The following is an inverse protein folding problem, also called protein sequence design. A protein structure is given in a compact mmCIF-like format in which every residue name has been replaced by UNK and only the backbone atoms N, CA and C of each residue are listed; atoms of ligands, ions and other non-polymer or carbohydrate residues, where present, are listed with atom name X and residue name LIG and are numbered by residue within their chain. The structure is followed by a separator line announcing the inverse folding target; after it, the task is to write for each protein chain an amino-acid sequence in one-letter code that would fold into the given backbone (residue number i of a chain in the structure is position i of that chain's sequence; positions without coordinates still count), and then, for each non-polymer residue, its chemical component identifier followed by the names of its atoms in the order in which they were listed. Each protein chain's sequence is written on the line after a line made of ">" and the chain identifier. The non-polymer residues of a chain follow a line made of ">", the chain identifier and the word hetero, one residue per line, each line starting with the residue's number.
data_IF_232149695766
#
_entry.id   IF_232149695766
#
_cell.length_a   1.000
_cell.length_b   1.000
_cell.length_c   1.000
_cell.angle_alpha   90.00
_cell.angle_beta   90.00
_cell.angle_gamma   90.00
#
_symmetry.space_group_name_H-M   'P 1'
#
loop_
_entity.id
_entity.type
_entity.pdbx_description
1 polymer ?
#
# COMPACT_ATOMS: atom_id res chain seq x y z
N UNK A 1 -6.61 -24.08 -20.04
CA UNK A 1 -5.62 -22.38 -20.54
C UNK A 1 -5.82 -22.40 -19.00
N UNK A 2 -3.80 -21.86 -18.59
CA UNK A 2 -3.70 -21.60 -17.33
C UNK A 2 -4.03 -20.12 -17.20
N UNK A 3 -4.56 -19.88 -15.97
CA UNK A 3 -5.21 -18.69 -15.74
C UNK A 3 -4.25 -17.53 -15.26
N UNK A 4 -3.16 -17.85 -15.24
CA UNK A 4 -2.12 -16.68 -15.39
C UNK A 4 -0.62 -17.33 -16.00
N UNK A 5 0.28 -16.65 -16.55
CA UNK A 5 1.55 -17.04 -17.32
C UNK A 5 2.58 -16.22 -17.10
N UNK A 6 3.30 -16.05 -16.53
CA UNK A 6 4.27 -15.52 -16.45
C UNK A 6 5.71 -16.03 -17.19
N UNK A 7 5.85 -14.42 -18.13
CA UNK A 7 7.11 -14.51 -18.96
C UNK A 7 8.19 -13.71 -18.54
N UNK A 8 9.62 -13.95 -18.10
CA UNK A 8 10.51 -13.08 -18.01
C UNK A 8 11.39 -12.75 -19.49
N UNK A 9 11.87 -11.68 -19.93
CA UNK A 9 12.57 -11.55 -21.06
C UNK A 9 13.22 -9.79 -20.65
N UNK A 10 14.86 -10.39 -20.00
CA UNK A 10 15.69 -9.65 -19.89
C UNK A 10 14.91 -8.73 -18.79
N UNK A 11 14.71 -7.16 -19.06
CA UNK A 11 14.50 -6.59 -18.55
C UNK A 11 12.91 -6.25 -17.96
N UNK A 12 12.23 -7.26 -18.36
CA UNK A 12 10.31 -7.29 -18.60
C UNK A 12 10.42 -8.04 -18.18
N UNK A 13 9.09 -8.14 -17.17
CA UNK A 13 7.92 -9.19 -16.55
C UNK A 13 6.93 -9.32 -17.57
N UNK A 14 6.10 -10.06 -18.24
CA UNK A 14 5.10 -10.24 -18.83
C UNK A 14 4.24 -11.42 -18.26
N UNK A 15 2.57 -10.16 -17.44
CA UNK A 15 2.14 -11.24 -17.13
C UNK A 15 0.82 -11.48 -17.89
N UNK A 16 0.62 -12.67 -18.30
CA UNK A 16 -0.18 -12.93 -19.05
C UNK A 16 -1.71 -13.66 -18.53
N UNK A 17 -2.99 -12.94 -18.54
CA UNK A 17 -3.93 -13.62 -17.34
C UNK A 17 -5.25 -13.68 -18.69
N UNK A 18 -5.86 -14.76 -18.17
CA UNK A 18 -7.36 -15.47 -18.84
C UNK A 18 -8.07 -14.49 -18.38
N UNK A 19 -9.14 -13.36 -18.97
CA UNK A 19 -10.34 -12.49 -18.50
C UNK A 19 -10.81 -13.52 -17.74
N UNK A 20 -11.72 -14.72 -18.66
CA UNK A 20 -12.62 -15.38 -18.11
C UNK A 20 -12.35 -15.88 -16.70
N UNK A 21 -11.26 -16.11 -15.83
CA UNK A 21 -10.80 -16.45 -14.81
C UNK A 21 -10.53 -15.34 -13.46
N UNK A 22 -10.84 -14.11 -13.80
CA UNK A 22 -10.67 -13.15 -13.11
C UNK A 22 -11.37 -11.96 -12.87
N UNK A 23 -11.75 -11.47 -11.85
CA UNK A 23 -12.79 -10.10 -11.72
C UNK A 23 -11.48 -8.77 -12.62
N UNK A 24 -12.53 -8.28 -13.70
CA UNK A 24 -12.20 -7.04 -14.10
C UNK A 24 -11.69 -5.88 -12.98
N UNK A 25 -12.10 -5.49 -11.83
CA UNK A 25 -12.06 -4.51 -11.42
C UNK A 25 -11.01 -4.66 -10.31
N UNK A 26 -10.68 -6.20 -9.97
CA UNK A 26 -9.52 -6.45 -9.38
C UNK A 26 -8.38 -6.02 -9.92
N UNK A 27 -8.61 -6.33 -11.25
CA UNK A 27 -7.08 -6.59 -12.38
C UNK A 27 -6.80 -4.64 -12.42
N UNK A 28 -7.32 -3.96 -12.65
CA UNK A 28 -8.06 -2.74 -12.97
C UNK A 28 -7.12 -2.04 -11.15
N UNK A 29 -7.69 -2.75 -10.38
CA UNK A 29 -7.15 -2.32 -9.10
C UNK A 29 -5.69 -2.64 -8.38
N UNK A 30 -5.21 -3.82 -9.08
CA UNK A 30 -3.80 -4.15 -9.28
C UNK A 30 -2.83 -3.64 -10.02
N UNK A 31 -3.26 -3.24 -11.11
CA UNK A 31 -2.34 -2.46 -12.05
C UNK A 31 -2.42 -0.99 -11.28
N UNK A 32 -3.62 -0.46 -10.76
CA UNK A 32 -3.26 1.40 -10.29
C UNK A 32 -2.66 1.03 -8.99
N UNK A 33 -2.36 -0.08 -8.22
CA UNK A 33 -1.57 0.04 -7.00
C UNK A 33 0.19 -0.07 -7.46
N UNK A 34 0.11 -1.46 -8.67
CA UNK A 34 1.90 -1.14 -8.90
C UNK A 34 2.25 0.08 -9.59
N UNK A 35 1.24 1.00 -10.43
CA UNK A 35 1.98 2.34 -10.26
C UNK A 35 1.93 3.12 -9.43
N UNK A 36 1.52 3.24 -8.36
CA UNK A 36 1.15 3.60 -6.96
C UNK A 36 2.80 3.63 -5.98
N UNK A 37 2.50 1.82 -6.24
CA UNK A 37 4.17 1.52 -6.16
C UNK A 37 5.47 2.12 -6.18
N UNK A 38 5.58 2.00 -7.92
CA UNK A 38 6.50 3.19 -8.53
C UNK A 38 6.49 4.28 -8.29
N UNK A 39 5.40 4.96 -8.46
CA UNK A 39 5.65 6.48 -7.65
C UNK A 39 6.19 6.83 -6.43
N UNK A 40 5.76 5.77 -5.47
CA UNK A 40 6.12 5.91 -4.39
C UNK A 40 7.97 5.49 -3.61
N UNK A 41 8.17 4.75 -4.54
CA UNK A 41 9.44 4.06 -4.70
C UNK A 41 10.53 5.61 -5.45
N UNK A 42 10.07 5.73 -6.31
CA UNK A 42 10.51 7.60 -6.73
C UNK A 42 10.80 8.26 -5.70
N UNK A 43 9.28 8.66 -5.16
CA UNK A 43 9.20 9.79 -4.53
C UNK A 43 10.43 9.69 -2.68
N UNK A 44 10.97 8.40 -2.80
CA UNK A 44 11.56 8.04 -1.46
C UNK A 44 10.80 7.83 -0.55
N UNK A 45 9.29 7.68 -0.84
CA UNK A 45 8.23 7.42 0.39
C UNK A 45 8.76 5.81 0.92
N UNK A 46 9.69 5.38 1.67
CA UNK A 46 10.04 4.58 2.08
C UNK A 46 9.02 3.80 3.89
N UNK A 47 9.37 2.80 3.89
CA UNK A 47 8.90 2.16 5.16
C UNK A 47 9.22 3.06 6.23
N UNK A 48 9.92 4.00 6.19
CA UNK A 48 10.83 5.09 7.39
C UNK A 48 9.39 6.16 7.63
N UNK A 49 8.35 6.29 6.45
CA UNK A 49 7.62 6.87 6.30
C UNK A 49 6.34 6.19 7.87
N UNK A 50 6.41 5.17 7.84
CA UNK A 50 5.40 4.79 9.02
C UNK A 50 6.29 5.09 10.17
N UNK A 51 7.89 5.33 10.25
CA UNK A 51 8.25 6.06 11.75
C UNK A 51 7.72 7.49 11.79
N UNK A 52 7.79 8.38 10.77
CA UNK A 52 6.96 9.16 10.85
C UNK A 52 5.79 9.12 11.19
N UNK A 53 5.14 8.67 10.59
CA UNK A 53 3.26 8.30 10.67
C UNK A 53 3.17 7.94 12.59
N UNK A 54 3.97 7.35 12.76
CA UNK A 54 4.37 6.67 14.31
C UNK A 54 4.68 7.42 15.38
N UNK A 55 5.69 8.49 14.96
CA UNK A 55 5.97 9.57 15.65
C UNK A 55 5.06 10.47 15.81
N UNK A 56 4.64 10.95 14.97
CA UNK A 56 3.65 11.92 15.09
C UNK A 56 1.88 11.42 15.91
N UNK A 57 1.98 10.25 15.78
CA UNK A 57 0.92 9.70 16.52
C UNK A 57 1.06 9.48 18.17
N UNK A 58 2.76 9.13 18.55
CA UNK A 58 3.19 9.79 19.71
C UNK A 58 2.87 11.14 20.36
N UNK A 59 3.89 11.67 19.37
CA UNK A 59 4.22 13.24 19.90
C UNK A 59 2.27 13.84 20.03
N UNK A 60 1.45 13.14 19.47
CA UNK A 60 -0.54 13.64 19.49
C UNK A 60 -0.68 13.06 20.74
N UNK A 61 -0.40 12.15 21.04
CA UNK A 61 -1.02 11.62 22.44
C UNK A 61 -0.11 11.80 23.57
N UNK A 62 0.96 11.92 23.65
CA UNK A 62 2.13 12.80 24.57
C UNK A 62 1.30 14.01 24.98
N UNK A 63 1.24 14.48 23.94
CA UNK A 63 0.69 16.42 24.39
C UNK A 63 -0.84 16.58 24.37
N UNK A 64 -1.74 16.00 24.40
CA UNK A 64 -3.44 15.96 24.05
C UNK A 64 -3.60 14.59 24.83
N UNK A 65 -3.38 13.51 25.28
CA UNK A 65 -3.93 12.40 25.63
C UNK A 65 -4.42 12.83 27.04
N UNK A 66 -3.93 12.98 27.70
CA UNK A 66 -4.41 13.66 29.42
C UNK A 66 -5.87 14.39 29.02
N UNK A 67 -5.51 15.47 28.03
CA UNK A 67 -6.76 16.23 27.99
C UNK A 67 -8.09 15.58 27.38
N UNK A 68 -7.76 14.69 26.32
CA UNK A 68 -8.56 14.11 25.89
C UNK A 68 -9.38 13.07 26.16
N UNK A 69 -8.66 12.04 26.78
CA UNK A 69 -9.46 11.22 27.92
C UNK A 69 -9.88 11.72 29.58
N UNK A 70 -10.08 12.79 29.71
CA UNK A 70 -10.21 14.03 30.99
C UNK A 70 -12.19 13.50 30.41
N UNK A 71 -12.39 12.95 31.94
CA UNK A 71 -14.03 12.19 31.69
C UNK A 71 -14.26 10.82 31.49
N UNK A 72 -13.46 10.03 31.03
CA UNK A 72 -13.60 9.13 30.67
C UNK A 72 -13.64 8.02 32.00
N UNK A 73 -14.58 7.80 32.83
CA UNK A 73 -13.99 6.84 34.01
C UNK A 73 -13.63 5.53 33.36
N UNK A 74 -12.33 5.09 33.49
CA UNK A 74 -12.20 3.79 33.57
C UNK A 74 -12.81 2.73 34.22
#
# INVERSE_FOLDING_TARGET
>A
MENLVIENKGNQMILKLNKKGFDDNYLISLVKRLQIESLAQKSKFTSDILTIAEQINQDWWSNNGEKFLKGIKK
#
